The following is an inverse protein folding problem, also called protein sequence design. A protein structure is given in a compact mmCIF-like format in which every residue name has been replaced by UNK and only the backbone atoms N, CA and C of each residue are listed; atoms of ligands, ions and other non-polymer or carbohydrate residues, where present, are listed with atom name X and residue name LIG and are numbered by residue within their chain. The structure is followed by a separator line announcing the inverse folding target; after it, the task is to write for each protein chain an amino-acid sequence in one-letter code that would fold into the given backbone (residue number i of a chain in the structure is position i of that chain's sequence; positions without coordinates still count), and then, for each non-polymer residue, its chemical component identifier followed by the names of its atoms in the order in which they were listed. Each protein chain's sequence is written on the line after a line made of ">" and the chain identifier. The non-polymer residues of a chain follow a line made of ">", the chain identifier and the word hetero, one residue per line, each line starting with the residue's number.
data_IF_866335556538
#
_entry.id   IF_866335556538
#
_cell.length_a   1.000
_cell.length_b   1.000
_cell.length_c   1.000
_cell.angle_alpha   90.00
_cell.angle_beta   90.00
_cell.angle_gamma   90.00
#
_symmetry.space_group_name_H-M   'P 1'
#
loop_
_entity.id
_entity.type
_entity.pdbx_description
1 polymer ?
#
# COMPACT_ATOMS: atom_id res chain seq x y z
N UNK A 1 23.83 8.42 -3.38
CA UNK A 1 23.65 7.37 -2.14
C UNK A 1 25.33 6.76 -2.42
N UNK A 2 25.68 6.60 -1.14
CA UNK A 2 27.01 6.29 -0.71
C UNK A 2 27.25 4.77 -1.31
N UNK A 3 28.04 4.86 -1.99
CA UNK A 3 28.00 2.46 -2.27
C UNK A 3 28.21 1.36 -0.84
N UNK A 4 28.92 2.24 0.27
CA UNK A 4 28.74 1.24 1.27
C UNK A 4 27.27 1.42 2.42
N UNK A 5 26.79 2.54 1.99
CA UNK A 5 25.11 2.39 2.66
C UNK A 5 24.23 1.86 1.92
N UNK A 6 24.17 1.30 0.60
CA UNK A 6 23.45 1.25 -0.37
C UNK A 6 24.12 -1.08 0.28
N UNK A 7 25.34 -0.80 0.47
CA UNK A 7 26.00 -2.67 0.65
C UNK A 7 25.21 -3.07 2.00
N UNK A 8 25.49 -1.92 2.80
CA UNK A 8 24.81 -2.38 4.13
C UNK A 8 23.40 -2.82 4.77
N UNK A 9 22.65 -1.85 3.62
CA UNK A 9 21.13 -1.92 3.58
C UNK A 9 20.56 -3.20 2.58
N UNK A 10 21.45 -3.35 1.68
CA UNK A 10 21.29 -4.80 1.23
C UNK A 10 21.28 -6.17 2.14
N UNK A 11 22.55 -5.87 2.60
CA UNK A 11 22.87 -6.57 3.36
C UNK A 11 22.09 -7.11 4.55
N UNK A 12 21.35 -6.00 5.15
CA UNK A 12 20.28 -6.13 6.06
C UNK A 12 18.81 -6.77 5.93
N UNK A 13 18.26 -6.22 4.33
CA UNK A 13 17.31 -6.38 3.70
C UNK A 13 17.58 -8.21 3.66
N UNK A 14 18.32 -8.79 3.14
CA UNK A 14 18.28 -10.20 2.54
C UNK A 14 17.72 -11.39 3.67
N UNK A 15 18.31 -11.36 5.09
CA UNK A 15 17.59 -11.51 6.08
C UNK A 15 16.60 -11.74 6.74
N UNK A 16 15.73 -10.29 6.35
CA UNK A 16 14.29 -9.70 6.85
C UNK A 16 13.11 -10.30 5.51
N UNK A 17 13.80 -10.68 4.53
CA UNK A 17 13.33 -11.24 3.54
C UNK A 17 13.15 -12.64 3.69
N UNK A 18 14.41 -13.42 4.30
CA UNK A 18 14.32 -14.84 4.92
C UNK A 18 13.16 -15.52 5.74
N UNK A 19 13.42 -13.93 6.70
CA UNK A 19 12.24 -14.24 8.27
C UNK A 19 11.27 -13.83 7.72
N UNK A 20 10.50 -13.30 6.57
CA UNK A 20 9.26 -13.16 6.40
C UNK A 20 8.55 -14.55 5.63
N UNK A 21 9.70 -14.76 4.93
CA UNK A 21 9.50 -16.29 3.72
C UNK A 21 7.63 -17.38 4.67
N UNK A 22 8.23 -17.36 5.91
CA UNK A 22 7.08 -18.29 6.37
C UNK A 22 5.71 -17.84 6.70
N UNK A 23 5.71 -16.62 6.79
CA UNK A 23 4.58 -15.68 6.80
C UNK A 23 3.43 -15.49 5.12
N UNK A 24 4.32 -15.76 4.44
CA UNK A 24 3.95 -15.43 2.92
C UNK A 24 3.68 -16.80 2.53
N UNK A 25 3.97 -17.52 3.10
CA UNK A 25 3.80 -19.36 2.89
C UNK A 25 2.65 -19.08 3.22
N UNK A 26 2.15 -19.13 4.52
CA UNK A 26 0.82 -19.49 5.41
C UNK A 26 -0.34 -17.86 4.58
N UNK A 27 0.09 -17.15 4.20
CA UNK A 27 -0.70 -16.07 3.74
C UNK A 27 -1.33 -16.87 2.23
N UNK A 28 -0.40 -17.39 1.49
CA UNK A 28 -0.65 -18.16 0.46
C UNK A 28 -1.38 -18.83 0.21
N UNK A 29 -1.08 -19.70 1.67
CA UNK A 29 -2.15 -21.33 1.67
C UNK A 29 -3.19 -20.42 2.02
N UNK A 30 -4.04 -19.72 3.22
CA UNK A 30 -4.78 -18.78 3.44
C UNK A 30 -5.48 -18.16 2.00
N UNK A 31 -5.17 -17.67 1.31
CA UNK A 31 -5.72 -17.61 -0.12
C UNK A 31 -6.29 -18.45 -0.90
N UNK A 32 -5.32 -19.59 -0.95
CA UNK A 32 -5.82 -20.56 -1.54
C UNK A 32 -6.60 -21.10 -0.96
N UNK A 33 -7.12 -21.52 0.31
CA UNK A 33 -8.58 -21.90 0.96
C UNK A 33 -9.52 -21.11 0.97
N UNK A 34 -9.61 -19.50 0.50
CA UNK A 34 -9.98 -18.69 0.46
C UNK A 34 -10.60 -18.45 -0.80
N UNK A 35 -9.91 -18.65 -1.83
CA UNK A 35 -10.32 -18.69 -3.53
C UNK A 35 -11.00 -19.94 -3.45
N UNK A 36 -10.90 -21.03 -2.50
CA UNK A 36 -11.42 -22.41 -2.69
C UNK A 36 -11.21 -23.51 -4.05
N UNK A 37 -9.96 -23.24 -5.16
CA UNK A 37 -9.24 -24.05 -6.03
C UNK A 37 -9.83 -25.48 -5.96
N UNK A 38 -9.22 -25.65 -4.88
CA UNK A 38 -10.19 -27.36 -4.28
C UNK A 38 -11.25 -28.17 -4.49
N UNK A 39 -12.17 -27.16 -4.20
CA UNK A 39 -13.82 -27.58 -4.28
C UNK A 39 -14.21 -27.59 -5.67
N UNK A 40 -13.77 -27.55 -6.59
CA UNK A 40 -13.89 -27.50 -7.91
C UNK A 40 -13.61 -28.74 -8.34
N UNK A 41 -12.85 -29.51 -7.69
CA UNK A 41 -12.35 -30.86 -8.65
C UNK A 41 -13.11 -32.04 -8.31
N UNK A 42 -13.82 -31.80 -7.50
CA UNK A 42 -15.01 -33.30 -7.01
C UNK A 42 -16.13 -33.19 -8.34
N UNK A 43 -16.12 -34.17 -8.90
CA UNK A 43 -16.73 -34.48 -10.01
C UNK A 43 -18.32 -34.41 -9.31
N UNK A 44 -18.75 -34.59 -7.98
CA UNK A 44 -19.56 -35.32 -7.59
C UNK A 44 -21.23 -33.99 -7.22
N UNK A 45 -22.45 -34.34 -7.12
CA UNK A 45 -23.47 -33.31 -7.02
C UNK A 45 -23.22 -32.22 -6.03
N UNK A 46 -22.60 -33.00 -4.93
CA UNK A 46 -22.25 -32.12 -3.59
C UNK A 46 -21.15 -30.54 -4.17
N UNK A 47 -21.41 -29.59 -4.08
CA UNK A 47 -20.57 -28.63 -4.05
C UNK A 47 -19.93 -28.29 -2.48
N UNK A 48 -18.90 -28.22 -2.04
CA UNK A 48 -19.10 -27.88 -0.66
C UNK A 48 -18.98 -26.45 -0.56
N UNK A 49 -19.81 -26.03 0.16
CA UNK A 49 -19.64 -24.36 0.13
C UNK A 49 -18.18 -24.16 1.57
N UNK A 50 -17.69 -22.56 0.70
CA UNK A 50 -16.61 -22.10 1.23
C UNK A 50 -16.66 -21.25 2.75
N UNK A 51 -16.56 -22.17 3.63
CA UNK A 51 -17.27 -21.28 5.22
C UNK A 51 -16.18 -20.07 5.23
N UNK A 52 -15.34 -20.66 4.45
CA UNK A 52 -14.12 -19.21 5.26
C UNK A 52 -14.42 -18.15 4.09
N UNK A 53 -14.77 -18.52 2.84
CA UNK A 53 -15.08 -17.15 2.08
C UNK A 53 -15.95 -16.66 2.62
N UNK A 54 -17.62 -17.38 2.88
CA UNK A 54 -18.49 -16.17 3.57
C UNK A 54 -18.28 -15.67 5.23
N UNK A 55 -17.30 -16.18 5.71
CA UNK A 55 -17.23 -15.38 6.69
C UNK A 55 -16.12 -14.32 6.50
N UNK A 56 -15.00 -14.70 5.38
CA UNK A 56 -14.66 -13.08 5.05
C UNK A 56 -15.01 -12.22 4.33
N UNK A 57 -16.18 -12.23 3.30
CA UNK A 57 -17.08 -11.04 2.93
C UNK A 57 -17.77 -11.09 4.01
N UNK A 58 -18.75 -11.88 4.97
CA UNK A 58 -19.29 -10.96 5.94
C UNK A 58 -18.79 -9.78 6.69
N UNK A 59 -17.11 -10.14 7.04
CA UNK A 59 -16.18 -9.19 7.90
C UNK A 59 -16.15 -8.07 6.93
N UNK A 60 -15.91 -7.97 5.91
CA UNK A 60 -15.33 -7.42 4.73
C UNK A 60 -16.81 -6.50 4.76
N UNK A 61 -18.08 -6.83 4.61
CA UNK A 61 -18.67 -5.81 4.16
C UNK A 61 -19.01 -5.14 5.26
N UNK A 62 -19.05 -5.75 7.06
CA UNK A 62 -19.05 -4.86 8.24
C UNK A 62 -18.07 -4.02 8.16
N UNK A 63 -17.00 -4.27 7.92
CA UNK A 63 -15.76 -3.23 8.30
C UNK A 63 -15.87 -2.55 7.06
N UNK A 64 -16.01 -2.36 5.80
CA UNK A 64 -15.87 -1.81 4.78
C UNK A 64 -17.49 -1.47 3.76
N UNK A 65 -18.10 -1.44 4.39
CA UNK A 65 -19.73 -0.84 4.37
C UNK A 65 -20.06 0.18 3.44
N UNK A 66 -19.32 1.03 4.51
CA UNK A 66 -18.91 2.60 3.90
C UNK A 66 -17.70 2.96 3.70
N UNK A 67 -17.80 3.88 2.16
CA UNK A 67 -16.85 5.06 2.33
C UNK A 67 -16.23 5.63 3.28
N UNK A 68 -15.41 5.43 4.17
CA UNK A 68 -14.83 6.47 5.01
C UNK A 68 -14.81 7.80 5.01
N UNK A 69 -15.17 8.38 5.97
CA UNK A 69 -15.09 10.31 5.79
C UNK A 69 -14.33 10.82 6.75
N UNK A 70 -14.12 11.93 6.20
CA UNK A 70 -13.57 13.10 7.32
C UNK A 70 -14.73 14.09 8.14
N UNK A 71 -14.32 14.14 9.15
CA UNK A 71 -15.51 15.12 10.05
C UNK A 71 -14.51 16.03 10.37
N UNK A 72 -14.31 17.14 10.04
CA UNK A 72 -13.56 18.45 11.03
C UNK A 72 -14.28 19.14 11.84
N UNK A 73 -14.15 19.41 12.80
CA UNK A 73 -14.87 20.05 14.06
C UNK A 73 -13.66 20.97 14.50
N UNK A 74 -14.15 22.16 15.26
CA UNK A 74 -13.19 23.34 15.98
C UNK A 74 -14.24 23.30 16.79
N UNK A 75 -13.46 23.62 18.35
CA UNK A 75 -13.88 24.36 19.43
C UNK A 75 -14.16 25.80 19.43
N UNK A 76 -13.34 26.31 17.78
CA UNK A 76 -13.14 27.62 18.19
C UNK A 76 -14.28 28.43 17.15
N UNK A 77 -15.08 29.00 17.52
CA UNK A 77 -16.39 29.65 16.68
C UNK A 77 -16.17 30.64 15.42
N UNK A 78 -14.72 31.14 15.42
CA UNK A 78 -14.28 31.93 14.21
C UNK A 78 -13.88 30.51 13.04
N UNK A 79 -13.75 29.40 13.31
CA UNK A 79 -13.05 28.66 12.44
C UNK A 79 -13.96 27.74 11.97
N UNK A 80 -15.47 27.72 12.43
CA UNK A 80 -16.12 26.45 12.05
C UNK A 80 -16.21 27.16 10.36
N UNK A 81 -16.71 28.06 9.76
CA UNK A 81 -16.82 27.88 8.11
C UNK A 81 -15.05 27.24 7.90
N UNK A 82 -14.12 27.83 7.76
CA UNK A 82 -12.95 26.84 7.51
C UNK A 82 -13.08 25.06 8.08
N UNK A 83 -13.76 24.93 8.93
CA UNK A 83 -13.60 23.21 9.03
C UNK A 83 -14.72 23.03 8.18
N UNK A 84 -15.76 23.60 7.89
CA UNK A 84 -16.16 22.40 6.78
C UNK A 84 -15.85 22.40 5.80
N UNK A 85 -15.17 24.14 5.28
CA UNK A 85 -14.58 24.07 3.68
C UNK A 85 -13.63 22.77 3.75
N UNK A 86 -12.89 22.16 5.07
CA UNK A 86 -11.67 21.49 5.27
C UNK A 86 -12.16 20.12 4.69
N UNK A 87 -13.47 19.89 5.27
CA UNK A 87 -14.09 18.47 5.71
C UNK A 87 -14.57 18.22 4.28
N UNK A 88 -15.03 19.67 3.26
CA UNK A 88 -15.66 18.93 2.26
C UNK A 88 -14.40 18.48 0.90
N UNK A 89 -13.32 19.56 1.20
CA UNK A 89 -12.02 19.29 0.79
C UNK A 89 -11.62 18.06 0.60
N UNK A 90 -11.21 17.56 2.19
CA UNK A 90 -10.80 16.26 2.59
C UNK A 90 -11.74 15.04 1.51
N UNK A 91 -12.86 14.96 1.93
CA UNK A 91 -13.60 14.24 1.26
C UNK A 91 -13.66 14.37 -0.15
N UNK A 92 -13.45 15.22 -0.99
CA UNK A 92 -13.22 15.23 -1.92
C UNK A 92 -11.91 14.69 -2.13
N UNK A 93 -10.97 14.64 -2.18
CA UNK A 93 -9.84 14.31 -2.43
C UNK A 93 -9.73 12.83 -2.26
N UNK A 94 -10.36 12.34 -1.12
CA UNK A 94 -10.70 10.90 -0.84
C UNK A 94 -11.31 10.02 -1.90
N UNK A 95 -12.32 10.98 -2.46
CA UNK A 95 -13.21 10.03 -4.01
C UNK A 95 -12.26 9.82 -4.71
N UNK A 96 -11.75 11.46 -5.36
CA UNK A 96 -10.69 11.38 -6.32
C UNK A 96 -9.16 10.41 -5.88
N UNK A 97 -8.71 10.03 -4.76
CA UNK A 97 -8.06 9.26 -4.97
C UNK A 97 -8.44 7.35 -4.48
N UNK A 98 -9.79 7.20 -5.02
CA UNK A 98 -10.53 6.12 -4.94
C UNK A 98 -10.00 5.23 -3.56
N UNK A 99 -10.19 6.16 -2.51
CA UNK A 99 -9.97 5.54 -1.08
C UNK A 99 -10.60 4.40 -1.07
N UNK A 100 -11.99 4.16 -1.11
CA UNK A 100 -12.90 3.53 -0.51
C UNK A 100 -12.43 2.05 -1.24
N UNK A 101 -12.29 1.72 -2.25
CA UNK A 101 -11.59 0.81 -2.87
C UNK A 101 -10.18 -0.07 -2.49
N UNK A 102 -9.21 1.15 -2.17
CA UNK A 102 -8.08 0.92 -1.62
C UNK A 102 -8.35 0.57 -0.47
N UNK A 103 -9.15 1.37 0.91
CA UNK A 103 -9.70 0.97 2.17
C UNK A 103 -10.20 -0.45 2.23
N UNK A 104 -11.00 -1.03 1.15
CA UNK A 104 -11.96 -2.52 0.92
C UNK A 104 -10.67 -3.30 0.62
N UNK A 105 -9.35 -3.50 -0.20
CA UNK A 105 -8.44 -4.17 0.16
C UNK A 105 -7.58 -4.12 1.30
N UNK A 106 -7.09 -3.15 2.00
CA UNK A 106 -6.53 -2.94 2.86
C UNK A 106 -7.37 -3.92 3.90
N UNK A 107 -8.95 -3.83 4.60
CA UNK A 107 -9.29 -4.36 5.00
C UNK A 107 -9.52 -5.80 5.11
N UNK A 108 -9.24 -6.02 3.25
CA UNK A 108 -9.09 -7.68 3.41
C UNK A 108 -7.72 -7.83 3.57
N UNK A 109 -6.64 -7.46 3.62
CA UNK A 109 -5.13 -7.76 3.67
C UNK A 109 -5.31 -7.95 5.08
N UNK A 110 -5.61 -7.17 5.84
CA UNK A 110 -5.78 -6.80 7.38
C UNK A 110 -6.73 -8.26 8.01
N UNK A 111 -7.33 -8.93 7.46
CA UNK A 111 -7.92 -10.37 7.96
C UNK A 111 -7.40 -11.30 7.48
N UNK A 112 -6.90 -11.43 6.80
CA UNK A 112 -5.56 -12.50 6.30
C UNK A 112 -4.12 -12.32 7.23
N UNK A 113 -3.78 -11.08 7.15
CA UNK A 113 -2.20 -11.54 7.80
C UNK A 113 -2.37 -9.70 8.20
N UNK A 114 -2.08 -8.85 7.57
CA UNK A 114 -1.70 -7.21 8.08
C UNK A 114 -2.02 -6.61 6.58
N UNK A 115 -2.78 -5.29 7.08
CA UNK A 115 -2.56 -4.32 6.01
C UNK A 115 -1.95 -3.44 6.34
N UNK A 116 -1.38 -3.05 4.97
CA UNK A 116 -0.45 -1.97 4.94
C UNK A 116 -0.96 -0.58 3.50
N UNK A 117 -0.89 0.21 4.38
CA UNK A 117 -1.07 1.18 3.34
C UNK A 117 -0.37 2.24 2.84
N UNK A 118 0.42 2.74 1.78
CA UNK A 118 1.17 3.90 1.57
C UNK A 118 0.47 5.08 1.13
N UNK A 119 0.75 6.00 1.28
CA UNK A 119 0.04 7.87 1.37
C UNK A 119 0.88 8.60 1.11
N UNK A 120 1.32 9.11 -0.13
CA UNK A 120 1.87 9.81 -0.75
C UNK A 120 1.35 11.12 -1.42
N UNK A 121 1.95 11.96 -1.93
CA UNK A 121 2.27 12.99 -3.44
C UNK A 121 2.76 11.96 -5.09
N UNK A 122 2.10 12.58 -5.36
CA UNK A 122 2.59 12.08 -7.03
C UNK A 122 2.75 13.36 -8.00
N UNK A 123 3.74 13.86 -8.94
CA UNK A 123 3.73 14.91 -9.45
C UNK A 123 3.31 14.26 -10.68
N UNK A 124 2.26 14.41 -11.04
CA UNK A 124 1.45 14.72 -12.65
C UNK A 124 1.93 15.39 -13.96
N UNK A 125 2.16 16.59 -12.95
CA UNK A 125 2.55 17.51 -14.57
C UNK A 125 3.70 18.65 -13.69
N UNK A 126 4.16 19.27 -14.86
CA UNK A 126 5.13 20.02 -14.68
C UNK A 126 5.23 21.07 -15.41
N UNK A 127 3.78 21.36 -15.45
CA UNK A 127 3.24 23.29 -16.57
C UNK A 127 4.27 24.06 -15.83
N UNK A 128 5.52 24.98 -17.50
CA UNK A 128 5.73 26.25 -16.91
C UNK A 128 5.19 27.48 -17.01
N UNK A 129 4.86 28.03 -16.24
CA UNK A 129 4.12 29.06 -16.29
C UNK A 129 4.71 30.56 -15.81
N UNK A 130 4.74 31.04 -16.38
CA UNK A 130 5.48 32.36 -16.44
C UNK A 130 7.19 32.56 -16.22
N UNK A 131 7.55 31.30 -16.68
CA UNK A 131 9.14 30.83 -16.80
C UNK A 131 9.25 30.08 -15.65
N UNK A 132 8.42 29.39 -15.07
CA UNK A 132 8.47 28.79 -13.04
C UNK A 132 7.74 27.90 -13.72
N UNK A 133 8.82 26.46 -13.53
CA UNK A 133 7.88 25.05 -13.49
C UNK A 133 7.09 24.96 -12.01
N UNK A 134 5.64 24.79 -12.42
CA UNK A 134 5.00 24.66 -10.79
C UNK A 134 4.39 23.20 -11.38
N UNK A 135 4.91 22.11 -10.43
CA UNK A 135 4.31 20.89 -10.13
C UNK A 135 3.20 20.80 -9.40
N UNK A 136 2.14 20.70 -10.74
CA UNK A 136 1.04 19.55 -10.11
C UNK A 136 1.19 18.42 -9.40
N UNK A 137 0.95 18.26 -8.07
CA UNK A 137 0.63 17.21 -7.73
C UNK A 137 -0.48 16.86 -6.86
N UNK A 138 -0.86 15.73 -7.29
CA UNK A 138 -2.00 14.50 -6.64
C UNK A 138 -1.34 13.49 -5.57
N UNK A 139 -2.80 13.50 -4.76
CA UNK A 139 -2.38 12.75 -2.78
C UNK A 139 -2.67 11.32 -3.92
N UNK A 140 -2.15 10.36 -3.76
CA UNK A 140 -2.36 9.25 -4.02
C UNK A 140 -2.29 8.14 -2.44
N UNK A 141 -3.11 7.12 -2.86
CA UNK A 141 -3.45 6.68 -1.36
C UNK A 141 -3.06 4.57 -2.17
N UNK A 142 -2.47 3.99 -1.93
CA UNK A 142 -2.02 2.46 -2.71
C UNK A 142 -1.68 1.42 -1.55
N UNK A 143 -3.04 0.14 -1.37
CA UNK A 143 -2.59 -0.78 -0.29
C UNK A 143 -1.60 -1.64 -0.77
N UNK A 144 -0.49 -1.89 -0.11
CA UNK A 144 0.71 -2.37 -0.15
C UNK A 144 0.44 -4.40 -0.01
N UNK A 145 0.64 -5.21 -0.66
CA UNK A 145 0.58 -6.44 -0.58
C UNK A 145 1.80 -6.89 -0.08
N UNK A 146 1.24 -7.98 1.35
CA UNK A 146 2.21 -8.08 2.51
C UNK A 146 3.38 -8.62 1.53
N UNK A 147 3.59 -9.61 0.49
CA UNK A 147 4.56 -9.93 -0.45
C UNK A 147 5.57 -9.71 -0.82
N UNK A 148 5.10 -8.00 -1.47
CA UNK A 148 5.80 -6.62 -1.46
C UNK A 148 6.77 -6.13 -0.59
N UNK A 149 5.86 -6.03 1.06
CA UNK A 149 6.34 -5.09 1.72
C UNK A 149 7.85 -5.79 2.38
N UNK A 150 8.79 -5.09 3.18
CA UNK A 150 9.94 -5.27 3.59
C UNK A 150 10.06 -4.67 4.55
N UNK A 151 10.36 -5.00 6.03
CA UNK A 151 11.02 -4.43 6.95
C UNK A 151 11.86 -4.66 7.61
N UNK A 152 12.92 -3.95 8.18
CA UNK A 152 13.21 -4.58 9.90
C UNK A 152 12.80 -5.89 10.67
N UNK A 153 13.05 -6.80 10.57
CA UNK A 153 12.35 -7.93 11.63
C UNK A 153 13.50 -7.88 13.00
N UNK A 154 14.56 -6.88 12.82
CA UNK A 154 14.86 -7.69 13.86
C UNK A 154 14.28 -5.99 15.33
N UNK A 155 13.60 -5.18 14.70
CA UNK A 155 13.10 -4.11 15.58
C UNK A 155 12.17 -5.02 16.93
N UNK A 156 11.93 -4.62 17.90
CA UNK A 156 10.97 -5.62 18.84
C UNK A 156 9.57 -4.58 18.80
N UNK A 157 9.78 -3.35 18.33
CA UNK A 157 8.56 -2.57 18.37
C UNK A 157 7.88 -1.74 17.00
N UNK A 158 6.90 -2.19 16.57
CA UNK A 158 6.37 -1.00 15.29
C UNK A 158 6.75 0.22 15.76
N UNK A 159 7.79 0.72 16.34
CA UNK A 159 7.99 2.30 16.46
C UNK A 159 8.63 2.73 15.11
N UNK A 160 8.46 3.53 14.51
CA UNK A 160 9.08 4.19 13.46
C UNK A 160 10.51 4.57 13.88
N UNK A 161 10.81 4.87 14.76
CA UNK A 161 12.16 5.15 15.36
C UNK A 161 12.99 3.80 15.69
N UNK A 162 12.46 3.07 16.02
CA UNK A 162 13.30 1.85 16.17
C UNK A 162 13.28 0.48 15.03
N UNK A 163 12.74 0.80 13.65
CA UNK A 163 12.50 0.33 12.91
C UNK A 163 14.12 1.14 11.51
N UNK A 164 14.78 0.07 11.41
CA UNK A 164 15.80 0.68 10.28
C UNK A 164 15.86 0.97 8.99
N UNK A 165 15.20 0.52 8.62
CA UNK A 165 14.19 0.39 7.42
C UNK A 165 13.00 -0.34 7.34
N UNK A 166 12.02 0.38 6.15
CA UNK A 166 11.05 -0.23 5.47
C UNK A 166 10.69 0.19 4.44
N UNK A 167 9.91 -0.70 3.34
CA UNK A 167 9.42 -0.30 2.28
C UNK A 167 8.68 -1.22 1.11
N UNK A 168 8.55 -0.96 0.43
CA UNK A 168 7.89 -2.35 -0.76
C UNK A 168 8.94 -2.46 -1.94
N UNK A 169 8.56 -3.57 -2.71
CA UNK A 169 8.84 -4.14 -4.09
C UNK A 169 8.25 -3.48 -5.16
N UNK A 170 8.65 -3.00 -5.99
CA UNK A 170 7.78 -2.59 -6.99
C UNK A 170 8.61 -3.13 -8.29
N UNK A 171 7.61 -3.48 -9.42
CA UNK A 171 8.50 -3.80 -10.34
C UNK A 171 8.03 -2.38 -11.44
N UNK A 172 9.17 -2.49 -11.94
CA UNK A 172 9.07 -0.82 -13.01
C UNK A 172 10.42 -1.85 -14.21
N UNK A 173 9.23 -1.10 -15.37
CA UNK A 173 9.91 -1.33 -17.14
C UNK A 173 11.05 -0.46 -17.33
N UNK A 174 12.37 -1.41 -17.66
CA UNK A 174 13.50 -1.05 -18.22
C UNK A 174 13.63 0.56 -18.79
N UNK A 175 12.30 0.52 -19.66
CA UNK A 175 12.28 1.89 -20.13
C UNK A 175 11.88 2.96 -19.03
N UNK A 176 11.00 3.11 -18.47
CA UNK A 176 10.70 3.81 -17.12
C UNK A 176 11.89 3.99 -16.34
N UNK A 177 12.63 2.60 -16.18
CA UNK A 177 14.04 3.13 -15.20
C UNK A 177 14.65 3.79 -16.03
N UNK A 178 14.73 3.58 -16.81
CA UNK A 178 16.08 4.88 -17.62
C UNK A 178 15.71 6.08 -18.08
N UNK A 179 14.28 6.26 -17.83
CA UNK A 179 13.87 7.77 -18.28
C UNK A 179 13.60 8.25 -16.46
N UNK A 180 13.55 7.43 -15.82
CA UNK A 180 13.65 8.32 -14.27
C UNK A 180 14.48 8.67 -13.97
N UNK A 181 14.55 10.17 -13.37
CA UNK A 181 15.45 11.04 -13.30
C UNK A 181 16.27 10.84 -11.67
N UNK A 182 15.15 10.58 -10.98
CA UNK A 182 15.80 9.94 -9.29
C UNK A 182 16.58 8.89 -9.14
N UNK A 183 17.12 7.71 -10.15
CA UNK A 183 18.24 6.99 -10.01
C UNK A 183 19.38 7.82 -10.85
N UNK A 184 20.34 7.37 -10.42
CA UNK A 184 21.74 8.09 -10.80
C UNK A 184 21.88 7.72 -12.19
N UNK A 185 22.58 8.74 -12.90
CA UNK A 185 22.80 8.89 -14.61
C UNK A 185 23.55 7.37 -15.27
N UNK A 186 25.03 7.17 -13.77
CA UNK A 186 25.73 6.13 -13.99
C UNK A 186 25.12 4.52 -14.13
N UNK A 187 24.04 4.37 -12.56
CA UNK A 187 23.24 3.97 -12.84
C UNK A 187 22.39 3.07 -13.79
N UNK A 188 21.46 3.92 -14.01
CA UNK A 188 20.72 4.10 -15.39
C UNK A 188 21.59 3.80 -16.76
N UNK A 189 22.65 3.89 -16.74
CA UNK A 189 23.74 4.02 -18.21
C UNK A 189 23.45 2.03 -18.15
N UNK A 190 23.85 1.15 -17.16
CA UNK A 190 24.29 0.44 -16.68
C UNK A 190 23.03 -1.07 -17.01
N UNK A 191 21.94 -0.14 -16.49
CA UNK A 191 20.82 -1.30 -17.23
C UNK A 191 20.74 -1.86 -18.64
N UNK A 192 20.74 -2.90 -18.91
CA UNK A 192 20.71 -3.92 -19.84
C UNK A 192 19.44 -4.62 -19.96
#
# INVERSE_FOLDING_TARGET
>A
MDYKRFKALKSAIEPSLKQLEPFRECLADALKSYTGPHYGKNNGTDKPINMLQLGVESLLQQLSSRAPQVLCNTHKPELKSAAVELELALNQTLKQMRFEHEHRLWVLSAIFLVGIMEVGLDVVETPEIDGEELPITEVFCETIMFDDFVFDTTAKKWDRRQVSFWGHKYRMSLVEAKADKSFDKEARSKLK
#
